data_IF_850412281710
#
_entry.id   IF_850412281710
#
_cell.length_a   1.000
_cell.length_b   1.000
_cell.length_c   1.000
_cell.angle_alpha   90.00
_cell.angle_beta   90.00
_cell.angle_gamma   90.00
#
_symmetry.space_group_name_H-M   'P 1'
#
loop_
_entity.id
_entity.type
_entity.pdbx_description
1 polymer ?
#
# COMPACT_ATOMS: atom_id res chain seq x y z
N UNK A 1 -43.40 47.42 66.07
CA UNK A 1 -44.68 46.59 66.25
C UNK A 1 -45.41 46.68 65.40
N UNK A 2 -44.66 46.18 63.81
CA UNK A 2 -45.66 45.76 62.37
C UNK A 2 -45.38 44.28 62.18
N UNK A 3 -46.38 43.79 61.97
CA UNK A 3 -46.45 42.32 61.57
C UNK A 3 -46.53 42.34 59.84
N UNK A 4 -45.56 41.45 58.84
CA UNK A 4 -45.46 41.82 57.81
C UNK A 4 -46.03 40.37 57.07
N UNK A 5 -47.02 39.84 56.21
CA UNK A 5 -47.72 38.82 56.25
C UNK A 5 -47.00 37.80 55.22
N UNK A 6 -46.75 36.44 55.24
CA UNK A 6 -46.41 35.50 54.28
C UNK A 6 -46.48 35.59 52.89
N UNK A 7 -46.02 35.34 51.97
CA UNK A 7 -46.43 35.13 50.48
C UNK A 7 -46.60 34.03 50.13
N UNK A 8 -47.19 33.18 49.55
CA UNK A 8 -47.51 32.04 49.19
C UNK A 8 -46.41 31.19 47.89
N UNK A 9 -46.09 30.24 48.66
CA UNK A 9 -45.13 29.11 47.78
C UNK A 9 -45.67 28.79 46.38
N UNK A 10 -44.58 29.20 45.40
CA UNK A 10 -44.96 28.82 43.87
C UNK A 10 -44.55 27.45 43.69
N UNK A 11 -45.30 26.37 42.98
CA UNK A 11 -45.06 25.09 42.76
C UNK A 11 -44.32 24.89 41.67
N UNK A 12 -42.88 24.79 41.45
CA UNK A 12 -42.25 24.44 40.21
C UNK A 12 -42.74 23.60 39.52
N UNK A 13 -42.50 23.73 37.95
CA UNK A 13 -43.20 22.07 37.27
C UNK A 13 -42.60 20.96 37.23
N UNK A 14 -42.65 20.28 36.70
CA UNK A 14 -41.79 18.73 36.82
C UNK A 14 -41.66 19.27 35.78
N UNK A 15 -39.87 18.33 35.61
CA UNK A 15 -39.56 18.07 34.17
C UNK A 15 -40.72 17.13 33.37
N UNK A 16 -39.95 17.78 32.26
CA UNK A 16 -41.00 16.99 31.02
C UNK A 16 -40.02 15.80 30.36
N UNK A 17 -39.96 14.58 30.30
CA UNK A 17 -39.57 13.40 29.82
C UNK A 17 -38.38 13.80 28.50
N UNK A 18 -37.10 14.32 28.62
CA UNK A 18 -36.45 14.10 27.19
C UNK A 18 -36.22 13.46 26.76
N UNK A 19 -36.89 13.07 25.67
CA UNK A 19 -36.83 12.13 24.93
C UNK A 19 -35.15 11.94 24.38
N UNK A 20 -34.65 10.81 24.90
CA UNK A 20 -32.70 10.33 24.95
C UNK A 20 -32.70 10.62 23.24
N UNK A 21 -31.53 11.32 22.51
CA UNK A 21 -31.18 12.22 21.25
C UNK A 21 -30.93 10.20 20.65
N UNK A 22 -31.80 9.95 19.43
CA UNK A 22 -31.05 8.64 18.52
C UNK A 22 -29.90 8.74 18.48
N UNK A 23 -29.43 7.77 18.99
CA UNK A 23 -27.55 7.91 19.06
C UNK A 23 -27.49 7.14 17.34
N UNK A 24 -26.52 8.17 17.12
CA UNK A 24 -26.02 8.01 15.59
C UNK A 24 -25.29 6.58 15.51
N UNK A 25 -25.84 5.59 15.52
CA UNK A 25 -25.11 4.23 14.94
C UNK A 25 -23.69 4.63 14.09
N UNK A 26 -22.80 4.62 14.79
CA UNK A 26 -21.01 4.54 14.33
C UNK A 26 -21.28 3.54 12.80
N UNK A 27 -21.05 4.17 11.81
CA UNK A 27 -20.70 3.43 10.89
C UNK A 27 -19.96 2.14 11.22
N UNK A 28 -19.94 1.22 10.83
CA UNK A 28 -19.16 0.01 10.85
C UNK A 28 -17.59 0.52 10.76
N UNK A 29 -16.76 -0.24 11.69
CA UNK A 29 -15.33 -0.07 11.55
C UNK A 29 -14.83 -0.18 10.00
N UNK A 30 -14.99 -1.61 9.43
CA UNK A 30 -14.67 -1.66 7.98
C UNK A 30 -15.32 -0.73 6.87
N UNK A 31 -15.93 0.30 7.31
CA UNK A 31 -16.91 1.21 6.27
C UNK A 31 -15.93 2.44 5.91
N UNK A 32 -15.09 2.67 7.28
CA UNK A 32 -14.06 3.83 7.57
C UNK A 32 -12.74 3.46 7.29
N UNK A 33 -12.18 2.25 7.15
CA UNK A 33 -10.66 1.88 6.98
C UNK A 33 -10.53 1.83 5.47
N UNK A 34 -9.14 1.95 5.33
CA UNK A 34 -8.54 2.33 4.47
C UNK A 34 -8.74 0.73 3.14
N UNK A 35 -8.77 0.91 1.84
CA UNK A 35 -8.98 -0.34 1.34
C UNK A 35 -8.23 -1.62 1.43
N UNK A 36 -6.94 -1.15 0.93
CA UNK A 36 -5.90 -1.82 1.71
C UNK A 36 -5.98 -2.68 2.95
N UNK A 37 -6.12 -1.90 3.97
CA UNK A 37 -5.98 -2.77 5.50
C UNK A 37 -7.27 -3.20 5.60
N UNK A 38 -8.71 -3.11 5.08
CA UNK A 38 -9.59 -3.69 5.05
C UNK A 38 -9.26 -4.95 4.41
N UNK A 39 -8.91 -5.33 3.08
CA UNK A 39 -8.11 -6.41 2.39
C UNK A 39 -6.77 -7.23 3.78
N UNK A 40 -6.04 -6.56 4.13
CA UNK A 40 -5.05 -6.89 5.05
C UNK A 40 -6.06 -7.81 6.28
N UNK A 41 -6.81 -7.49 6.83
CA UNK A 41 -7.96 -7.35 8.10
C UNK A 41 -8.78 -9.21 7.14
N UNK A 42 -9.07 -8.72 6.21
CA UNK A 42 -9.92 -10.20 5.87
C UNK A 42 -9.14 -11.53 5.32
N UNK A 43 -7.75 -11.37 5.51
CA UNK A 43 -6.40 -12.15 5.34
C UNK A 43 -6.04 -12.24 4.46
N UNK A 44 -6.68 -11.32 3.24
CA UNK A 44 -5.64 -10.90 1.97
C UNK A 44 -4.06 -10.64 1.44
N UNK A 45 -3.33 -11.45 1.38
CA UNK A 45 -1.89 -11.27 1.39
C UNK A 45 -1.01 -10.88 0.33
N UNK A 46 -1.99 -10.88 -0.77
CA UNK A 46 -1.44 -10.34 -2.17
C UNK A 46 -2.32 -8.29 -2.09
N UNK A 47 -1.79 -7.28 -2.22
CA UNK A 47 -2.61 -6.32 -2.04
C UNK A 47 -2.25 -5.45 -3.00
N UNK A 48 -1.49 -6.17 -4.14
CA UNK A 48 -1.21 -5.45 -4.94
C UNK A 48 -1.63 -5.17 -6.35
N UNK A 49 -2.22 -4.63 -7.46
CA UNK A 49 -2.60 -4.67 -8.11
C UNK A 49 -1.72 -5.61 -9.47
N UNK A 50 -2.31 -6.38 -10.54
CA UNK A 50 -1.46 -7.38 -11.04
C UNK A 50 -1.46 -8.49 -10.56
N UNK A 51 -1.32 -9.18 -8.99
CA UNK A 51 -1.19 -10.21 -8.33
C UNK A 51 0.48 -10.40 -8.31
N UNK A 52 0.47 -11.57 -7.21
CA UNK A 52 1.45 -12.32 -6.91
C UNK A 52 2.40 -12.00 -8.32
N UNK A 53 2.13 -13.01 -9.39
CA UNK A 53 2.72 -13.34 -10.70
C UNK A 53 3.73 -12.22 -11.20
N UNK A 54 2.79 -10.52 -11.57
CA UNK A 54 3.79 -9.98 -12.06
C UNK A 54 4.86 -9.24 -10.76
N UNK A 55 4.37 -9.65 -9.48
CA UNK A 55 6.11 -9.57 -8.69
C UNK A 55 6.76 -10.85 -8.55
N UNK A 56 6.42 -11.89 -9.24
CA UNK A 56 7.42 -12.96 -9.93
C UNK A 56 8.31 -12.61 -10.64
N UNK A 57 7.47 -11.92 -11.78
CA UNK A 57 8.67 -11.74 -13.05
C UNK A 57 9.39 -10.38 -12.42
N UNK A 58 8.93 -9.45 -11.56
CA UNK A 58 9.48 -8.33 -11.44
C UNK A 58 11.22 -9.38 -10.62
N UNK A 59 10.74 -9.92 -9.67
CA UNK A 59 11.65 -10.48 -8.64
C UNK A 59 12.92 -11.21 -9.75
N UNK A 60 12.23 -11.67 -10.33
CA UNK A 60 13.29 -12.50 -11.59
C UNK A 60 13.90 -11.49 -12.39
N UNK A 61 13.46 -10.50 -12.81
CA UNK A 61 14.41 -9.44 -13.62
C UNK A 61 15.17 -8.75 -12.85
N UNK A 62 14.81 -8.42 -11.13
CA UNK A 62 15.57 -7.84 -10.24
C UNK A 62 16.72 -8.96 -9.85
N UNK A 63 16.78 -9.97 -10.27
CA UNK A 63 17.73 -11.16 -9.67
C UNK A 63 18.45 -11.00 -8.30
N UNK A 64 17.49 -10.98 -7.28
CA UNK A 64 17.79 -11.14 -6.20
C UNK A 64 18.72 -12.27 -5.67
N UNK A 65 20.47 -12.10 -4.86
CA UNK A 65 21.13 -13.13 -4.84
C UNK A 65 21.84 -12.84 -3.32
N UNK A 66 22.03 -14.25 -3.18
CA UNK A 66 22.63 -14.59 -1.78
C UNK A 66 23.83 -13.70 -1.56
N UNK A 67 23.68 -13.03 -0.14
CA UNK A 67 25.14 -12.25 0.16
C UNK A 67 24.45 -10.62 -0.06
N UNK A 68 23.60 -10.63 -1.31
CA UNK A 68 23.12 -8.91 -1.27
C UNK A 68 22.35 -7.93 -0.03
N UNK A 69 22.75 -7.05 0.24
CA UNK A 69 21.87 -5.96 1.04
C UNK A 69 20.16 -5.48 0.68
N UNK A 70 19.53 -6.01 1.11
CA UNK A 70 18.37 -5.71 0.17
C UNK A 70 17.22 -4.68 1.08
N UNK A 71 16.85 -3.93 0.54
CA UNK A 71 15.61 -2.62 1.67
C UNK A 71 14.08 -3.36 0.48
N UNK A 72 13.29 -3.37 1.54
CA UNK A 72 12.12 -3.23 1.11
C UNK A 72 11.20 -2.22 1.48
N UNK A 73 10.38 -1.54 0.83
CA UNK A 73 9.82 0.02 0.91
C UNK A 73 8.20 -0.44 1.20
N UNK A 74 8.05 -0.32 2.76
CA UNK A 74 6.69 -0.60 2.89
C UNK A 74 5.64 -2.58 2.49
N UNK A 75 7.03 -2.78 3.53
CA UNK A 75 6.67 -4.54 3.47
C UNK A 75 5.38 -4.80 3.28
N UNK A 76 4.55 -4.40 4.38
CA UNK A 76 2.63 -4.58 4.61
C UNK A 76 2.83 -5.68 5.73
N UNK A 77 2.04 -7.24 5.09
CA UNK A 77 2.20 -7.88 5.71
C UNK A 77 2.86 -9.23 5.59
N UNK A 78 4.48 -8.42 4.74
CA UNK A 78 5.32 -9.30 4.43
C UNK A 78 5.57 -10.66 3.44
N UNK A 79 4.27 -10.15 2.60
CA UNK A 79 4.07 -11.50 1.43
C UNK A 79 5.49 -11.45 0.58
N UNK A 80 5.89 -10.15 -0.13
CA UNK A 80 7.18 -10.16 -0.75
C UNK A 80 8.63 -10.52 0.13
N UNK A 81 8.55 -10.16 1.62
CA UNK A 81 9.92 -10.57 2.57
C UNK A 81 9.93 -11.55 2.39
N UNK A 82 9.19 -12.46 2.26
CA UNK A 82 9.11 -13.98 2.34
C UNK A 82 10.15 -14.16 1.34
N UNK A 83 9.97 -13.96 -0.21
CA UNK A 83 10.34 -14.40 -1.64
C UNK A 83 11.79 -13.54 -1.21
N UNK A 84 12.27 -12.21 -1.08
CA UNK A 84 13.29 -11.30 -0.76
C UNK A 84 14.07 -12.65 0.27
N UNK A 85 13.86 -13.01 1.48
CA UNK A 85 14.43 -13.86 2.63
C UNK A 85 15.06 -15.01 1.86
N UNK A 86 14.08 -15.78 0.93
CA UNK A 86 14.24 -17.05 0.73
C UNK A 86 15.79 -16.76 -0.67
N UNK A 87 16.15 -15.50 -0.43
CA UNK A 87 17.28 -15.29 -1.68
C UNK A 87 18.50 -15.37 -0.68
N UNK A 88 18.33 -15.54 0.23
CA UNK A 88 19.63 -15.41 1.69
C UNK A 88 20.45 -14.29 1.73
N UNK A 89 19.75 -12.84 1.46
CA UNK A 89 19.97 -11.94 1.50
C UNK A 89 21.82 -11.48 2.88
N UNK A 90 22.76 -10.75 2.67
CA UNK A 90 23.26 -10.94 3.93
C UNK A 90 22.46 -9.76 5.32
N UNK A 91 21.41 -8.82 4.63
CA UNK A 91 20.95 -7.81 5.55
C UNK A 91 20.01 -7.67 4.83
N UNK A 92 18.02 -7.29 5.30
CA UNK A 92 17.15 -7.38 4.97
C UNK A 92 16.60 -5.97 6.18
N UNK A 93 16.51 -4.92 5.17
CA UNK A 93 15.59 -3.57 5.90
C UNK A 93 14.09 -3.47 5.36
N UNK A 94 12.83 -3.96 6.02
CA UNK A 94 11.99 -3.35 5.82
C UNK A 94 11.63 -2.51 6.32
N UNK A 95 11.22 -1.16 5.30
CA UNK A 95 10.88 0.79 5.74
C UNK A 95 9.69 0.69 5.77
N UNK A 96 8.90 1.26 6.71
CA UNK A 96 7.69 1.58 6.60
C UNK A 96 7.45 2.27 7.66
N UNK A 97 6.88 3.66 7.37
CA UNK A 97 6.52 4.89 8.80
C UNK A 97 5.58 4.53 9.80
N UNK A 98 4.54 3.25 9.48
CA UNK A 98 3.95 2.49 10.46
C UNK A 98 4.52 1.43 11.53
N UNK A 99 4.33 1.78 12.71
CA UNK A 99 5.40 0.88 13.85
C UNK A 99 4.82 -0.04 14.00
N UNK A 100 3.21 -0.33 13.98
CA UNK A 100 2.31 -1.45 13.86
C UNK A 100 2.40 -2.40 12.93
N UNK A 101 2.93 -2.27 11.96
CA UNK A 101 3.31 -2.71 10.65
C UNK A 101 4.54 -3.87 10.70
N UNK A 102 5.48 -3.47 12.03
CA UNK A 102 6.76 -4.76 12.60
C UNK A 102 5.79 -5.75 12.93
N UNK A 103 5.00 -5.68 13.81
CA UNK A 103 3.70 -7.02 14.17
C UNK A 103 3.24 -7.96 12.80
N UNK A 104 3.00 -7.38 11.98
CA UNK A 104 2.73 -7.56 11.03
C UNK A 104 3.57 -8.99 10.00
N UNK A 105 4.77 -8.45 9.94
CA UNK A 105 6.09 -8.57 9.86
C UNK A 105 7.36 -9.82 10.19
N UNK A 106 6.83 -9.55 11.59
CA UNK A 106 8.06 -10.25 12.68
C UNK A 106 7.50 -11.74 12.47
N UNK A 107 6.48 -12.33 12.17
CA UNK A 107 6.86 -13.96 11.94
C UNK A 107 8.00 -14.19 10.74
N UNK A 108 7.55 -13.29 9.78
CA UNK A 108 8.43 -13.31 8.05
C UNK A 108 10.13 -13.17 8.38
N UNK A 109 10.27 -12.32 9.37
CA UNK A 109 11.78 -11.88 9.71
C UNK A 109 12.43 -12.90 10.84
N UNK A 110 11.02 -13.55 11.40
CA UNK A 110 11.96 -14.50 12.71
C UNK A 110 12.48 -15.64 11.90
N UNK A 111 14.17 -15.85 12.44
CA UNK A 111 14.91 -16.83 12.10
C UNK A 111 15.77 -16.13 11.09
N UNK A 112 15.26 -15.15 10.77
CA UNK A 112 16.46 -14.68 9.62
C UNK A 112 17.61 -13.26 10.22
N UNK A 113 18.90 -13.96 10.64
CA UNK A 113 19.42 -12.89 11.40
C UNK A 113 19.86 -11.58 10.51
N UNK A 114 20.15 -10.61 10.59
CA UNK A 114 20.29 -9.94 10.14
C UNK A 114 19.07 -9.06 9.27
N UNK A 115 17.47 -9.66 9.45
CA UNK A 115 16.35 -8.82 9.00
C UNK A 115 16.16 -7.95 10.02
N UNK A 116 15.68 -6.59 9.73
CA UNK A 116 15.45 -5.87 10.70
C UNK A 116 13.80 -4.78 9.84
N UNK A 117 13.38 -4.72 10.81
CA UNK A 117 12.09 -3.56 10.41
C UNK A 117 12.30 -2.09 10.88
N UNK A 118 12.61 -1.07 9.87
CA UNK A 118 13.04 0.01 10.52
C UNK A 118 11.66 0.89 10.32
N UNK A 119 11.45 1.90 11.30
CA UNK A 119 10.23 2.77 11.27
C UNK A 119 10.75 4.24 10.93
N UNK A 120 10.84 4.52 9.68
CA UNK A 120 11.25 5.50 8.68
C UNK A 120 10.13 5.39 7.76
N UNK A 121 10.48 6.89 7.06
CA UNK A 121 9.44 7.37 5.85
C UNK A 121 10.32 6.76 4.72
N UNK A 122 9.80 6.09 3.54
CA UNK A 122 10.86 6.08 2.77
C UNK A 122 11.14 7.07 1.98
N UNK A 123 11.30 8.63 2.26
CA UNK A 123 11.98 9.58 1.33
C UNK A 123 12.89 9.91 2.66
N UNK A 124 13.21 9.20 3.79
CA UNK A 124 13.74 9.81 4.68
C UNK A 124 14.11 8.44 5.51
N UNK A 125 14.99 7.22 4.73
CA UNK A 125 15.16 6.08 5.64
C UNK A 125 15.81 5.92 6.58
N UNK A 126 17.19 7.14 6.61
CA UNK A 126 17.97 6.46 7.75
C UNK A 126 19.19 6.07 7.47
N UNK A 127 18.86 4.54 6.21
CA UNK A 127 19.86 4.19 5.97
C UNK A 127 21.15 4.83 5.44
N UNK A 128 22.35 4.73 5.47
CA UNK A 128 23.47 4.99 4.76
C UNK A 128 23.72 5.15 3.17
N UNK A 129 24.64 5.94 2.28
CA UNK A 129 24.53 6.05 1.31
C UNK A 129 25.05 4.85 0.64
N UNK A 130 24.86 4.23 -0.38
CA UNK A 130 25.61 3.22 -1.29
C UNK A 130 25.18 1.83 -0.37
N UNK A 131 24.34 1.54 0.73
CA UNK A 131 24.17 0.23 1.49
C UNK A 131 22.99 -0.33 1.32
N UNK A 132 22.63 -0.39 -0.13
CA UNK A 132 21.61 -1.52 -0.43
C UNK A 132 21.95 -1.61 -1.94
N UNK A 133 22.08 -2.92 -2.65
CA UNK A 133 22.29 -3.82 -3.31
C UNK A 133 21.06 -4.10 -4.61
N UNK A 134 19.92 -3.91 -3.79
CA UNK A 134 18.71 -4.27 -4.08
C UNK A 134 17.53 -3.40 -3.12
N UNK A 135 16.67 -2.59 -3.65
CA UNK A 135 15.53 -2.17 -2.90
C UNK A 135 14.55 -2.34 -3.97
N UNK A 136 13.01 -2.89 -3.43
CA UNK A 136 12.16 -3.40 -3.67
C UNK A 136 10.94 -2.15 -2.93
N UNK A 137 10.19 -1.92 -3.96
CA UNK A 137 8.86 -0.97 -3.25
C UNK A 137 7.62 -1.44 -4.26
N UNK A 138 6.14 -2.07 -3.65
CA UNK A 138 5.12 -2.23 -4.19
C UNK A 138 3.99 -1.92 -3.37
N UNK A 139 3.08 -1.12 -4.49
CA UNK A 139 1.88 -0.78 -4.45
C UNK A 139 2.16 0.15 -3.39
N UNK A 140 3.12 0.98 -3.49
CA UNK A 140 3.10 2.54 -2.28
C UNK A 140 3.22 4.00 -2.74
N UNK A 141 3.97 3.62 -3.75
CA UNK A 141 4.04 4.81 -4.67
C UNK A 141 3.15 5.34 -5.37
N UNK A 142 1.95 4.71 -5.92
CA UNK A 142 0.54 5.03 -6.14
C UNK A 142 -0.48 5.87 -5.02
N UNK A 143 -0.01 5.58 -3.95
CA UNK A 143 -0.17 6.57 -2.87
C UNK A 143 0.39 7.98 -2.75
N UNK A 144 1.24 8.13 -2.93
CA UNK A 144 2.06 9.25 -2.86
C UNK A 144 1.86 10.54 -3.71
N UNK A 145 1.84 11.63 -2.83
CA UNK A 145 1.71 12.63 -4.18
C UNK A 145 2.88 12.79 -5.15
N UNK A 146 3.08 13.48 -6.24
CA UNK A 146 3.96 13.67 -7.42
C UNK A 146 5.60 13.91 -6.98
N UNK A 147 5.40 14.89 -5.78
CA UNK A 147 6.32 15.77 -5.09
C UNK A 147 6.96 13.97 -4.09
N UNK A 148 6.06 13.88 -3.38
CA UNK A 148 6.94 12.65 -2.34
C UNK A 148 7.10 11.18 -3.05
N UNK A 149 6.81 11.00 -4.08
CA UNK A 149 6.93 10.17 -5.21
C UNK A 149 8.97 10.54 -5.58
N UNK A 150 9.02 11.81 -6.15
CA UNK A 150 10.58 12.26 -6.34
C UNK A 150 11.58 11.81 -5.42
N UNK A 151 11.14 12.63 -3.72
CA UNK A 151 11.85 12.57 -2.93
C UNK A 151 12.42 10.64 -2.09
N UNK A 152 11.08 9.97 -2.45
CA UNK A 152 11.42 8.68 -2.43
C UNK A 152 12.30 8.01 -3.09
N UNK A 153 12.02 8.18 -4.75
CA UNK A 153 13.02 7.60 -5.61
C UNK A 153 13.53 8.34 -5.34
N UNK A 154 14.69 9.70 -5.24
CA UNK A 154 15.75 10.06 -4.84
C UNK A 154 16.57 9.37 -3.63
N UNK A 155 15.99 8.96 -2.54
CA UNK A 155 16.35 8.47 -1.22
C UNK A 155 16.52 6.99 -1.96
N UNK A 156 15.84 6.60 -2.59
CA UNK A 156 16.26 5.67 -2.99
C UNK A 156 17.86 5.18 -3.94
N UNK A 157 18.10 5.93 -4.57
CA UNK A 157 19.11 6.38 -5.66
C UNK A 157 20.27 6.71 -4.66
N UNK A 158 20.29 7.00 -3.48
CA UNK A 158 21.09 7.62 -3.12
C UNK A 158 21.33 6.25 -1.89
N UNK A 159 20.37 5.14 -1.44
CA UNK A 159 20.94 4.67 -0.78
C UNK A 159 21.25 3.34 -1.54
N UNK A 160 21.14 3.24 -2.98
CA UNK A 160 21.59 1.80 -4.08
C UNK A 160 23.04 2.37 -3.84
N UNK A 161 23.76 1.03 -4.00
CA UNK A 161 25.29 0.71 -4.50
C UNK A 161 25.27 1.11 -5.96
N UNK A 162 26.37 1.98 -6.29
CA UNK A 162 26.67 1.36 -7.88
C UNK A 162 26.20 0.32 -8.67
N UNK A 163 25.28 -0.06 -9.79
CA UNK A 163 25.47 -1.29 -10.07
C UNK A 163 23.93 -1.83 -9.19
N UNK A 164 23.60 -1.53 -8.37
CA UNK A 164 22.02 -2.20 -7.27
C UNK A 164 20.93 -1.95 -8.09
N UNK A 165 20.10 -2.39 -7.99
CA UNK A 165 18.49 -2.24 -8.87
C UNK A 165 17.58 -1.87 -7.76
N UNK A 166 16.31 -0.65 -8.16
CA UNK A 166 15.01 -0.71 -7.99
C UNK A 166 14.39 -1.21 -8.37
N UNK A 167 13.19 -2.21 -7.84
CA UNK A 167 12.23 -2.98 -8.23
C UNK A 167 10.52 -2.14 -8.13
N UNK A 168 10.12 -1.71 -8.34
CA UNK A 168 8.49 -1.10 -8.74
C UNK A 168 7.85 -2.23 -9.07
N UNK A 169 6.48 -2.33 -8.41
CA UNK A 169 5.35 -2.32 -8.79
C UNK A 169 3.94 -2.11 -8.08
N UNK A 170 3.55 -1.38 -9.26
CA UNK A 170 2.27 -0.30 -8.95
C UNK A 170 1.21 -0.17 -10.12
N UNK A 171 0.16 0.70 -9.38
CA UNK A 171 -1.10 0.67 -10.22
C UNK A 171 -0.32 1.66 -11.23
N UNK A 172 -1.08 1.54 -12.89
CA UNK A 172 -0.57 2.63 -13.74
C UNK A 172 -2.19 2.26 -14.60
N UNK A 173 -1.62 4.02 -15.12
CA UNK A 173 -2.95 3.95 -16.13
C UNK A 173 -2.38 3.68 -17.96
N UNK A 174 -3.63 3.55 -18.02
CA UNK A 174 -3.25 3.26 -19.60
C UNK A 174 -2.97 4.06 -20.44
N UNK A 175 -2.18 4.36 -21.62
CA UNK A 175 -1.39 5.86 -22.10
C UNK A 175 -2.30 6.80 -22.66
N UNK A 176 -2.94 5.82 -23.06
CA UNK A 176 -3.70 6.84 -24.12
C UNK A 176 -5.44 7.52 -23.61
N UNK A 177 -5.11 7.94 -22.24
CA UNK A 177 -6.37 8.91 -21.55
C UNK A 177 -6.30 9.71 -21.77
N UNK A 178 -7.22 10.15 -21.96
CA UNK A 178 -7.33 11.97 -21.80
C UNK A 178 -7.14 13.11 -20.41
N UNK A 179 -6.47 14.06 -20.35
CA UNK A 179 -6.52 14.68 -19.05
C UNK A 179 -7.63 14.52 -17.93
N UNK A 180 -8.63 14.66 -18.48
CA UNK A 180 -9.82 14.80 -18.05
C UNK A 180 -10.17 13.34 -17.25
N UNK A 181 -10.04 11.98 -18.13
CA UNK A 181 -9.82 10.48 -17.77
C UNK A 181 -9.17 10.63 -16.82
N UNK A 182 -7.67 10.71 -16.55
CA UNK A 182 -7.07 10.85 -15.88
C UNK A 182 -7.14 10.83 -14.43
N UNK A 183 -7.76 12.35 -14.37
CA UNK A 183 -8.95 12.88 -13.18
C UNK A 183 -9.45 11.91 -12.40
N UNK A 184 -10.95 12.12 -13.25
CA UNK A 184 -11.98 10.91 -13.37
C UNK A 184 -11.64 9.40 -12.33
N UNK A 185 -10.69 8.89 -13.54
CA UNK A 185 -10.20 7.62 -12.63
C UNK A 185 -9.44 7.74 -11.12
N UNK A 186 -8.65 8.65 -10.98
CA UNK A 186 -8.24 9.21 -9.71
C UNK A 186 -8.63 9.33 -8.76
N UNK A 187 -9.72 10.41 -8.99
CA UNK A 187 -11.01 10.26 -7.89
C UNK A 187 -11.73 9.76 -7.24
N UNK A 188 -12.02 8.67 -8.53
CA UNK A 188 -13.01 7.71 -8.44
C UNK A 188 -11.97 6.31 -7.70
N UNK A 189 -10.87 5.64 -7.81
CA UNK A 189 -9.76 5.12 -7.05
C UNK A 189 -9.82 5.24 -5.66
N UNK A 190 -9.57 7.00 -5.52
CA UNK A 190 -9.47 7.28 -4.54
C UNK A 190 -10.33 7.66 -3.32
N UNK A 191 -11.60 7.75 -3.49
CA UNK A 191 -13.07 7.49 -3.08
C UNK A 191 -12.99 6.45 -2.26
N UNK A 192 -12.84 5.21 -3.36
CA UNK A 192 -13.07 3.72 -3.22
C UNK A 192 -12.75 2.76 -2.03
N UNK A 193 -11.17 3.08 -2.42
CA UNK A 193 -10.44 2.71 -1.31
C UNK A 193 -9.63 3.71 -0.06
N UNK A 194 -10.22 4.62 -0.33
CA UNK A 194 -10.44 5.69 0.85
C UNK A 194 -8.65 5.92 1.19
N UNK A 195 -8.16 6.32 -0.01
CA UNK A 195 -6.57 6.60 0.00
C UNK A 195 -6.37 7.66 -0.93
N UNK A 196 -5.81 8.96 -1.05
CA UNK A 196 -4.98 8.98 -2.52
C UNK A 196 -4.57 8.53 -3.28
N UNK A 197 -5.09 8.07 -4.34
CA UNK A 197 -4.09 7.57 -5.39
C UNK A 197 -4.24 8.37 -6.42
N UNK A 198 -2.47 8.36 -7.33
CA UNK A 198 -2.12 9.11 -7.81
C UNK A 198 -1.37 8.30 -9.20
N UNK A 199 -1.90 6.84 -9.37
CA UNK A 199 -1.86 5.99 -10.62
C UNK A 199 -0.62 6.88 -11.65
N UNK A 200 0.08 6.57 -12.66
CA UNK A 200 0.52 6.95 -13.90
C UNK A 200 0.70 5.95 -14.97
N UNK A 201 0.98 6.76 -16.15
CA UNK A 201 1.47 5.81 -17.35
C UNK A 201 2.83 4.83 -16.99
N UNK A 202 2.99 4.04 -18.04
CA UNK A 202 4.11 3.29 -17.57
C UNK A 202 5.70 4.07 -18.02
N UNK A 203 5.09 5.14 -19.01
CA UNK A 203 6.30 6.22 -19.33
C UNK A 203 6.48 6.89 -18.21
N UNK A 204 5.39 7.22 -17.54
CA UNK A 204 5.21 8.12 -16.74
C UNK A 204 6.03 7.88 -15.34
N UNK A 205 6.06 6.81 -14.85
CA UNK A 205 6.88 5.76 -13.80
C UNK A 205 8.18 5.51 -14.15
N UNK A 206 8.62 5.64 -16.06
CA UNK A 206 10.45 5.17 -16.18
C UNK A 206 10.89 6.11 -16.20
N UNK A 207 9.83 7.42 -16.32
CA UNK A 207 10.41 8.99 -16.13
C UNK A 207 10.94 9.39 -14.90
N UNK A 208 9.91 9.32 -13.78
CA UNK A 208 10.07 9.32 -12.61
C UNK A 208 11.86 8.88 -12.40
N UNK A 209 11.82 7.56 -12.39
CA UNK A 209 13.18 6.50 -12.36
C UNK A 209 14.08 7.29 -13.30
N UNK A 210 14.36 7.43 -14.35
CA UNK A 210 15.28 8.04 -15.20
C UNK A 210 15.37 9.88 -14.49
N UNK A 211 14.53 10.20 -14.11
CA UNK A 211 14.63 11.14 -13.34
C UNK A 211 15.68 11.75 -12.39
N UNK A 212 15.49 10.26 -11.62
CA UNK A 212 16.17 10.05 -10.53
C UNK A 212 17.90 9.57 -11.02
N UNK A 213 18.33 9.59 -12.10
CA UNK A 213 19.87 8.67 -12.58
C UNK A 213 19.27 7.42 -12.56
N UNK A 214 18.91 6.72 -12.94
CA UNK A 214 18.25 5.21 -12.86
C UNK A 214 18.10 5.13 -14.48
N UNK A 215 18.93 3.41 -14.53
CA UNK A 215 18.41 3.19 -16.39
C UNK A 215 17.28 1.76 -15.98
N UNK A 216 16.40 2.30 -16.56
CA UNK A 216 15.03 0.70 -16.64
C UNK A 216 16.14 0.08 -17.16
N UNK A 217 15.79 -1.45 -17.04
CA UNK A 217 16.56 -2.37 -17.48
C UNK A 217 15.56 -3.37 -18.02
N UNK A 218 13.79 -3.61 -17.30
CA UNK A 218 12.91 -4.31 -17.17
C UNK A 218 11.83 -3.46 -17.09
N UNK A 219 10.25 -3.69 -18.01
CA UNK A 219 9.49 -3.72 -17.73
C UNK A 219 8.24 -4.52 -17.88
N UNK A 220 7.15 -4.61 -17.08
CA UNK A 220 6.18 -5.60 -17.20
C UNK A 220 4.56 -4.76 -16.94
N UNK A 221 3.63 -5.35 -17.44
CA UNK A 221 2.23 -5.24 -17.26
C UNK A 221 1.71 -5.91 -17.23
N UNK A 222 0.70 -6.32 -16.15
CA UNK A 222 -0.52 -7.19 -16.03
C UNK A 222 -1.83 -6.71 -16.13
N UNK A 223 -2.79 -7.20 -16.28
CA UNK A 223 -4.28 -6.25 -16.12
C UNK A 223 -4.48 -6.17 -14.82
N UNK A 224 -5.49 -5.24 -14.20
CA UNK A 224 -5.77 -5.12 -13.01
C UNK A 224 -7.11 -6.02 -12.37
N UNK A 225 -7.05 -7.14 -11.65
CA UNK A 225 -7.67 -7.67 -11.68
C UNK A 225 -7.81 -8.21 -10.15
N UNK A 226 -7.23 -7.29 -8.63
CA UNK A 226 -6.98 -7.62 -7.62
C UNK A 226 -8.36 -8.34 -6.74
N UNK A 227 -9.50 -8.04 -7.05
CA UNK A 227 -10.78 -9.04 -6.33
C UNK A 227 -11.35 -9.59 -7.36
N UNK A 228 -10.81 -10.49 -8.57
CA UNK A 228 -11.57 -11.65 -9.08
C UNK A 228 -11.38 -12.83 -8.77
N UNK A 229 -12.27 -13.89 -8.57
CA UNK A 229 -11.93 -14.98 -8.09
C UNK A 229 -10.89 -15.52 -8.51
N UNK A 230 -10.18 -15.88 -9.69
CA UNK A 230 -9.65 -16.78 -10.35
C UNK A 230 -8.30 -16.00 -9.57
N UNK A 231 -7.77 -15.16 -9.37
CA UNK A 231 -7.05 -14.24 -9.17
C UNK A 231 -7.00 -14.22 -7.47
N UNK A 232 -7.87 -14.02 -7.12
CA UNK A 232 -7.94 -14.37 -5.50
C UNK A 232 -7.29 -15.77 -5.05
N UNK A 233 -7.61 -16.86 -5.67
CA UNK A 233 -7.16 -17.98 -5.71
C UNK A 233 -5.63 -18.33 -5.79
N UNK A 234 -5.33 -17.60 -7.15
CA UNK A 234 -4.20 -17.60 -7.76
C UNK A 234 -3.09 -17.09 -6.04
N UNK A 235 -3.19 -16.31 -5.50
CA UNK A 235 -3.17 -14.92 -4.93
C UNK A 235 -2.57 -15.66 -3.14
N UNK A 236 -3.78 -16.06 -2.72
CA UNK A 236 -3.92 -17.07 -1.73
C UNK A 236 -3.99 -17.88 -1.38
N UNK A 237 -4.68 -19.09 -2.34
CA UNK A 237 -4.69 -20.30 -2.46
C UNK A 237 -6.14 -20.95 -1.82
N UNK A 238 -6.35 -21.96 -2.05
CA UNK A 238 -7.99 -22.40 -1.55
C UNK A 238 -8.31 -22.08 0.06
N UNK A 239 -7.48 -22.00 0.46
CA UNK A 239 -7.33 -22.14 2.44
C UNK A 239 -7.56 -20.77 2.10
N UNK A 240 -6.34 -19.85 1.84
CA UNK A 240 -6.83 -18.42 1.61
C UNK A 240 -7.83 -17.37 1.79
N UNK A 241 -8.82 -17.82 0.62
CA UNK A 241 -10.02 -17.85 -0.20
C UNK A 241 -10.87 -18.10 0.67
N UNK A 242 -11.03 -18.99 1.66
CA UNK A 242 -12.12 -19.71 2.54
C UNK A 242 -12.00 -18.73 3.32
N UNK A 243 -10.51 -18.89 4.21
CA UNK A 243 -10.19 -17.95 5.66
C UNK A 243 -10.85 -16.09 5.11
N UNK A 244 -10.80 -15.73 3.72
CA UNK A 244 -11.11 -14.39 3.50
C UNK A 244 -12.29 -14.24 3.37
N UNK A 245 -13.46 -15.33 2.66
CA UNK A 245 -14.62 -15.16 2.92
C UNK A 245 -15.74 -15.57 4.49
N UNK A 246 -14.95 -16.25 4.82
CA UNK A 246 -15.06 -16.67 6.33
C UNK A 246 -15.24 -15.23 7.26
N UNK A 247 -14.08 -14.95 7.29
CA UNK A 247 -13.88 -13.43 7.52
C UNK A 247 -14.59 -12.53 7.07
N UNK A 248 -15.08 -11.82 5.76
CA UNK A 248 -15.82 -11.36 5.27
C UNK A 248 -17.66 -11.07 5.64
N UNK A 249 -17.98 -12.66 5.91
CA UNK A 249 -19.04 -13.02 6.25
C UNK A 249 -19.27 -12.40 7.58
N UNK A 250 -18.21 -12.36 8.47
CA UNK A 250 -18.02 -12.10 9.99
C UNK A 250 -17.87 -10.52 10.28
N UNK A 251 -17.64 -9.92 9.21
CA UNK A 251 -17.20 -8.16 9.22
C UNK A 251 -17.84 -7.29 8.87
N UNK A 252 -18.67 -7.03 9.60
CA UNK A 252 -19.89 -5.41 9.49
C UNK A 252 -19.50 -4.83 8.55
N UNK A 253 -20.12 -4.20 7.11
CA UNK A 253 -20.05 -3.68 6.22
C UNK A 253 -18.73 -3.83 5.23
N UNK A 254 -18.18 -5.17 5.86
CA UNK A 254 -16.94 -5.73 4.60
C UNK A 254 -17.59 -6.12 3.43
N UNK A 255 -18.67 -6.92 3.63
CA UNK A 255 -18.63 -7.28 2.48
C UNK A 255 -19.37 -6.32 0.92
N UNK A 256 -20.25 -5.51 1.83
CA UNK A 256 -20.51 -4.18 0.32
C UNK A 256 -19.34 -3.05 0.05
N UNK A 257 -18.15 -2.82 0.92
CA UNK A 257 -16.98 -2.64 0.66
C UNK A 257 -15.78 -3.39 -0.32
N UNK A 258 -15.99 -5.00 -0.48
CA UNK A 258 -15.27 -5.46 -1.18
C UNK A 258 -16.31 -5.38 -2.72
N UNK A 259 -17.18 -5.60 -2.46
CA UNK A 259 -17.99 -5.32 -3.28
C UNK A 259 -18.03 -4.51 -4.57
N UNK A 260 -18.01 -2.92 -3.72
CA UNK A 260 -17.92 -2.00 -4.53
C UNK A 260 -16.50 -1.58 -4.93
N UNK A 261 -15.11 -2.19 -4.03
CA UNK A 261 -14.11 -2.19 -4.75
C UNK A 261 -13.78 -3.28 -5.92
N UNK A 262 -14.43 -4.58 -6.09
CA UNK A 262 -14.20 -5.35 -7.00
C UNK A 262 -15.46 -4.39 -8.32
N UNK A 263 -16.24 -3.75 -8.18
CA UNK A 263 -17.30 -3.18 -9.02
C UNK A 263 -16.33 -2.35 -9.98
N UNK A 264 -15.93 -1.36 -9.25
CA UNK A 264 -15.11 -0.25 -9.48
C UNK A 264 -13.87 -0.40 -10.53
N UNK A 265 -12.68 -1.82 -9.71
CA UNK A 265 -11.61 -2.21 -11.28
C UNK A 265 -12.21 -3.04 -12.05
N UNK A 266 -13.63 -3.50 -11.90
CA UNK A 266 -14.15 -3.85 -13.22
C UNK A 266 -14.35 -2.91 -14.36
N UNK A 267 -15.05 -1.93 -13.72
CA UNK A 267 -15.61 -0.98 -14.28
C UNK A 267 -14.03 -0.29 -15.07
N UNK A 268 -13.22 0.43 -14.15
CA UNK A 268 -11.99 0.90 -14.43
C UNK A 268 -10.74 -0.15 -15.46
N UNK A 269 -11.13 -1.33 -15.80
CA UNK A 269 -10.56 -2.52 -16.02
C UNK A 269 -9.88 -1.82 -17.53
N UNK A 270 -10.46 -1.14 -17.94
CA UNK A 270 -9.71 -0.63 -19.53
C UNK A 270 -8.87 0.67 -18.93
N UNK A 271 -9.05 1.14 -18.36
CA UNK A 271 -7.76 2.58 -17.76
C UNK A 271 -6.89 2.23 -16.96
N UNK A 272 -7.39 1.11 -16.33
CA UNK A 272 -6.20 0.63 -15.52
C UNK A 272 -5.56 -0.80 -15.56
N UNK A 273 -3.80 -0.51 -15.19
CA UNK A 273 -3.70 -2.17 -15.43
C UNK A 273 -2.44 -1.89 -14.11
N UNK A 274 -1.41 -3.27 -13.99
CA UNK A 274 -0.34 -3.17 -13.32
C UNK A 274 0.80 -2.64 -13.64
N UNK A 275 1.92 -2.03 -13.54
CA UNK A 275 3.02 -1.98 -14.11
C UNK A 275 4.02 -2.64 -12.80
N UNK A 276 5.16 -3.26 -13.21
CA UNK A 276 6.40 -3.67 -12.47
C UNK A 276 7.95 -2.89 -13.82
N UNK A 277 8.45 -2.48 -12.93
CA UNK A 277 9.74 -1.85 -13.44
C UNK A 277 11.12 -2.42 -12.73
N UNK A 278 11.85 -2.63 -13.18
CA UNK A 278 13.28 -2.89 -12.69
C UNK A 278 14.53 -1.69 -13.31
N UNK A 279 15.08 -0.97 -12.56
CA UNK A 279 15.62 -0.08 -12.80
C UNK A 279 17.22 -0.07 -11.94
N UNK A 280 18.48 0.27 -12.82
CA UNK A 280 19.63 0.30 -12.46
C UNK A 280 20.12 1.74 -12.24
N UNK A 281 21.37 1.68 -10.75
CA UNK A 281 21.76 3.09 -10.74
C UNK A 281 23.41 2.26 -11.41
N UNK A 282 23.29 3.33 -12.28
CA UNK A 282 24.79 3.59 -13.43
C UNK A 282 26.30 2.86 -12.10
N UNK A 283 26.75 1.82 -12.92
CA UNK A 283 28.58 2.09 -12.30
C UNK A 283 28.81 3.12 -12.32
N UNK A 284 29.18 4.47 -11.79
CA UNK A 284 30.32 5.29 -11.98
C UNK A 284 31.50 4.53 -13.14
N UNK A 285 31.18 5.53 -14.35
CA UNK A 285 32.46 4.84 -15.10
C UNK A 285 34.11 5.81 -14.75
N UNK A 286 34.76 5.08 -13.91
CA UNK A 286 35.90 6.01 -13.83
C UNK A 286 36.06 6.50 -14.74
N UNK A 287 36.44 7.88 -15.11
CA UNK A 287 36.31 8.49 -15.67
C UNK A 287 38.00 8.13 -16.15
N UNK A 288 38.17 8.12 -17.30
CA UNK A 288 39.52 8.06 -17.75
C UNK A 288 40.84 9.32 -17.84
#
# INVERSE_FOLDING_TARGET
MTTSPASPARQSPRPGSASAPHGTRQAPEATRMQGHWLLATLGKRVLRPGGIELTRRMLQAAAPKAGQRVVELGPGVGRTAEMLLASRPSSYRGVDPNPEGREQVAKVLQGHPGAEYVVADASRTGLPEASADLVVGEAMLTMQSEAHKREIIAEVARVLAPGGRYAIHELALRGDLTPDEIEATRKQISRTIRVGARPLPLEGWAALLTEAGLVVEWSGTAPMHLLEPRRLLQDEGPIGVARFLLRMARTPGARDRVRAMRQMFRLQGEMLSAVALVARKPTEVSGA
#
